data_IF_474755932300
#
_entry.id   IF_474755932300
#
_cell.length_a   1.000
_cell.length_b   1.000
_cell.length_c   1.000
_cell.angle_alpha   90.00
_cell.angle_beta   90.00
_cell.angle_gamma   90.00
#
_symmetry.space_group_name_H-M   'P 1'
#
loop_
_entity.id
_entity.type
_entity.pdbx_description
1 polymer ?
#
# COMPACT_ATOMS: atom_id res chain seq x y z
N UNK A 1 17.38 49.90 -9.56
CA UNK A 1 16.40 50.08 -8.87
C UNK A 1 16.18 49.48 -7.65
N UNK A 2 16.42 50.74 -6.38
CA UNK A 2 16.84 50.40 -5.35
C UNK A 2 16.46 49.25 -4.13
N UNK A 3 17.12 48.84 -3.38
CA UNK A 3 16.32 47.46 -2.49
C UNK A 3 15.78 48.27 -1.07
N UNK A 4 15.87 49.88 -1.47
CA UNK A 4 14.65 50.04 -0.65
C UNK A 4 13.50 50.63 -0.89
N UNK A 5 13.35 50.61 -2.23
CA UNK A 5 11.85 50.89 -2.35
C UNK A 5 10.70 49.85 -2.25
N UNK A 6 11.30 48.36 -2.20
CA UNK A 6 10.58 47.73 -1.51
C UNK A 6 9.73 47.67 -0.36
N UNK A 7 10.13 48.26 0.64
CA UNK A 7 9.47 49.11 1.58
C UNK A 7 8.29 50.07 1.65
N UNK A 8 8.47 50.76 0.36
CA UNK A 8 7.50 52.17 0.44
C UNK A 8 6.54 51.38 -0.38
N UNK A 9 6.44 50.16 -1.08
CA UNK A 9 5.17 49.75 -1.71
C UNK A 9 4.16 49.16 -0.85
N UNK A 10 4.83 48.65 0.34
CA UNK A 10 3.93 47.89 0.53
C UNK A 10 2.65 48.86 1.14
N UNK A 11 3.41 49.96 2.19
CA UNK A 11 2.03 50.81 2.31
C UNK A 11 0.76 51.06 1.16
N UNK A 12 1.00 51.58 -0.05
CA UNK A 12 0.58 51.86 -1.21
C UNK A 12 -0.50 50.73 -1.66
N UNK A 13 0.18 49.36 -1.61
CA UNK A 13 -1.05 48.35 -1.61
C UNK A 13 -2.27 47.56 -0.74
N UNK A 14 -2.16 48.52 0.41
CA UNK A 14 -3.02 48.18 1.34
C UNK A 14 -4.20 49.46 1.31
N UNK A 15 -3.74 50.21 0.13
CA UNK A 15 -4.79 51.68 0.15
C UNK A 15 -5.78 51.45 -1.48
N UNK A 16 -5.56 50.30 -2.30
CA UNK A 16 -5.92 50.29 -3.21
C UNK A 16 -7.48 49.91 -2.76
N UNK A 17 -8.38 50.05 -3.94
CA UNK A 17 -9.91 49.83 -4.31
C UNK A 17 -9.71 48.31 -4.54
N UNK A 18 -10.72 47.78 -4.11
CA UNK A 18 -10.65 46.09 -4.38
C UNK A 18 -10.67 45.66 -5.91
N UNK A 19 -11.47 46.73 -6.50
CA UNK A 19 -11.52 46.42 -8.38
C UNK A 19 -9.80 46.47 -8.19
N UNK A 20 -9.21 47.29 -8.23
CA UNK A 20 -8.05 47.45 -8.48
C UNK A 20 -6.71 46.59 -8.56
N UNK A 21 -7.11 46.05 -7.19
CA UNK A 21 -6.04 45.02 -6.58
C UNK A 21 -6.65 43.45 -7.13
N UNK A 22 -7.97 43.43 -7.95
CA UNK A 22 -8.69 42.27 -8.31
C UNK A 22 -7.97 42.19 -9.67
N UNK A 23 -8.22 43.62 -10.42
CA UNK A 23 -7.32 43.51 -11.72
C UNK A 23 -5.67 43.15 -11.78
N UNK A 24 -5.12 43.72 -10.71
CA UNK A 24 -3.57 43.66 -11.05
C UNK A 24 -3.30 42.00 -10.79
N UNK A 25 -3.86 41.24 -9.37
CA UNK A 25 -3.87 40.23 -9.69
C UNK A 25 -4.30 39.26 -10.74
N UNK A 26 -5.71 39.66 -11.05
CA UNK A 26 -5.61 39.26 -13.24
C UNK A 26 -4.77 39.01 -14.03
N UNK A 27 -3.70 40.39 -14.23
CA UNK A 27 -3.00 40.45 -15.18
C UNK A 27 -1.47 39.76 -14.40
N UNK A 28 -1.58 39.35 -13.40
CA UNK A 28 0.21 38.40 -13.39
C UNK A 28 -0.04 37.86 -14.18
N UNK A 29 1.60 37.57 -14.77
CA UNK A 29 1.24 36.27 -16.06
C UNK A 29 1.82 35.19 -15.29
N UNK A 30 1.93 34.90 -13.83
CA UNK A 30 2.59 33.99 -13.17
C UNK A 30 1.58 33.68 -12.16
N UNK A 31 1.17 32.52 -11.81
CA UNK A 31 0.21 31.80 -10.48
C UNK A 31 1.65 32.47 -9.50
N UNK A 32 2.82 32.42 -8.95
CA UNK A 32 3.76 32.50 -7.99
C UNK A 32 3.67 34.16 -7.71
N UNK A 33 3.27 35.12 -8.61
CA UNK A 33 3.19 36.45 -8.04
C UNK A 33 1.44 36.78 -8.00
N UNK A 34 0.68 36.25 -8.38
CA UNK A 34 -0.93 35.94 -7.48
C UNK A 34 -0.23 35.18 -5.96
N UNK A 35 0.16 34.34 -5.91
CA UNK A 35 -0.09 34.22 -4.59
C UNK A 35 1.34 34.32 -3.61
N UNK A 36 2.41 35.26 -4.20
CA UNK A 36 2.71 36.00 -3.84
C UNK A 36 1.86 37.53 -3.16
N UNK A 37 0.99 38.08 -4.09
CA UNK A 37 0.14 39.00 -4.05
C UNK A 37 -0.40 38.82 -2.42
N UNK A 38 -1.32 37.62 -2.84
CA UNK A 38 -1.89 36.59 -1.37
C UNK A 38 -1.28 36.19 -0.11
N UNK A 39 -0.01 36.18 -0.14
CA UNK A 39 0.52 36.30 1.25
C UNK A 39 0.83 37.42 1.90
N UNK A 40 0.91 38.91 0.70
CA UNK A 40 1.57 39.76 1.03
C UNK A 40 0.71 40.58 2.25
N UNK A 41 -0.60 40.25 2.38
CA UNK A 41 -1.84 40.93 3.25
C UNK A 41 -3.07 39.79 3.24
N UNK A 42 -3.35 39.81 5.02
CA UNK A 42 -4.40 39.10 5.28
C UNK A 42 -5.96 39.54 4.49
N UNK A 43 -5.68 40.74 4.21
CA UNK A 43 -6.88 41.55 3.78
C UNK A 43 -7.39 41.14 2.22
N UNK A 44 -6.55 40.84 1.73
CA UNK A 44 -6.09 40.42 0.18
C UNK A 44 -6.03 38.71 0.23
N UNK A 45 -5.73 38.31 1.15
CA UNK A 45 -5.87 36.60 1.04
C UNK A 45 -7.24 36.21 0.84
N UNK A 46 -8.47 36.76 1.75
CA UNK A 46 -9.89 36.26 1.33
C UNK A 46 -10.04 36.92 -0.36
N UNK A 47 -9.87 38.10 -0.50
CA UNK A 47 -10.65 38.50 -2.38
C UNK A 47 -9.79 38.22 -3.35
N UNK A 48 -8.29 38.38 -3.50
CA UNK A 48 -7.26 37.60 -3.95
C UNK A 48 -7.13 36.07 -4.02
N UNK A 49 -7.66 35.32 -2.97
CA UNK A 49 -7.70 34.24 -3.18
C UNK A 49 -8.91 33.23 -4.48
N UNK A 50 -9.97 34.17 -4.00
CA UNK A 50 -11.37 33.88 -4.92
C UNK A 50 -10.83 33.96 -6.60
N UNK A 51 -10.04 35.04 -6.71
CA UNK A 51 -9.96 35.44 -8.11
C UNK A 51 -8.46 34.39 -8.59
N UNK A 52 -7.67 34.05 -7.56
CA UNK A 52 -6.69 33.20 -7.42
C UNK A 52 -6.96 31.82 -8.14
N UNK A 53 -8.48 31.34 -7.83
CA UNK A 53 -9.09 29.96 -8.07
C UNK A 53 -9.81 29.97 -9.07
N UNK A 54 -10.61 31.22 -9.76
CA UNK A 54 -10.91 31.60 -10.77
C UNK A 54 -9.90 31.82 -12.15
N UNK A 55 -8.66 32.57 -12.22
CA UNK A 55 -7.72 32.26 -13.13
C UNK A 55 -6.74 30.84 -13.36
N UNK A 56 -6.92 30.03 -11.76
CA UNK A 56 -6.42 28.45 -12.19
C UNK A 56 -7.07 28.02 -12.73
N UNK A 57 -8.93 27.86 -12.27
CA UNK A 57 -9.78 26.93 -13.30
C UNK A 57 -9.69 27.72 -14.87
N UNK A 58 -9.95 28.73 -15.33
CA UNK A 58 -9.53 29.64 -16.53
C UNK A 58 -8.17 28.97 -17.08
N UNK A 59 -6.72 28.88 -16.22
CA UNK A 59 -5.74 28.01 -16.78
C UNK A 59 -5.19 26.47 -16.35
N UNK A 60 -6.96 25.87 -16.71
CA UNK A 60 -6.53 24.31 -16.23
C UNK A 60 -5.80 24.23 -15.51
N UNK A 61 -5.22 25.17 -14.34
CA UNK A 61 -4.15 24.40 -13.18
C UNK A 61 -4.78 24.34 -12.04
N UNK A 62 -4.90 22.75 -11.68
CA UNK A 62 -5.90 22.19 -10.47
C UNK A 62 -4.67 21.69 -9.71
N UNK A 63 -3.50 22.45 -9.27
CA UNK A 63 -2.14 22.20 -8.44
C UNK A 63 -3.09 22.66 -6.87
N UNK A 64 -4.07 23.06 -7.02
CA UNK A 64 -4.58 23.89 -5.87
C UNK A 64 -5.47 22.58 -5.01
N UNK A 65 -6.04 21.42 -5.96
CA UNK A 65 -6.77 20.16 -5.49
C UNK A 65 -6.24 19.44 -5.03
N UNK A 66 -4.88 18.97 -5.28
CA UNK A 66 -4.02 18.19 -4.90
C UNK A 66 -3.14 18.99 -3.64
N UNK A 67 -2.78 20.14 -3.39
CA UNK A 67 -2.09 20.47 -2.15
C UNK A 67 -3.44 20.70 -1.31
N UNK A 68 -4.68 20.81 -1.53
CA UNK A 68 -5.54 21.11 -0.68
C UNK A 68 -6.01 19.80 -0.39
N UNK A 69 -5.78 18.66 -1.01
CA UNK A 69 -6.01 16.96 -0.63
C UNK A 69 -4.83 16.35 -0.08
N UNK A 70 -3.82 16.62 -0.49
CA UNK A 70 -2.65 16.32 0.46
C UNK A 70 -2.58 16.88 1.70
N UNK A 71 -2.87 18.38 2.41
CA UNK A 71 -2.91 19.07 3.03
C UNK A 71 -4.19 18.95 4.37
N UNK A 72 -5.26 18.00 3.83
CA UNK A 72 -6.70 18.23 4.12
C UNK A 72 -7.25 19.50 4.26
N UNK A 73 -7.02 20.21 3.30
CA UNK A 73 -7.72 21.66 2.98
C UNK A 73 -8.95 21.47 2.69
N UNK A 74 -9.68 21.30 3.43
CA UNK A 74 -11.68 20.89 3.05
C UNK A 74 -12.17 22.43 2.51
N UNK A 75 -11.35 23.54 3.51
CA UNK A 75 -12.34 24.29 3.31
C UNK A 75 -11.03 25.56 2.15
N UNK A 76 -10.51 25.15 1.55
CA UNK A 76 -10.26 25.40 0.38
C UNK A 76 -10.31 24.56 -1.25
N UNK A 77 -10.85 23.19 -0.87
CA UNK A 77 -11.47 22.82 -1.95
C UNK A 77 -12.85 23.47 -1.96
N UNK A 78 -13.75 23.50 -0.89
CA UNK A 78 -15.06 24.34 -0.94
C UNK A 78 -14.96 25.42 -1.62
N UNK A 79 -14.09 26.73 -1.73
CA UNK A 79 -13.92 27.95 -1.80
C UNK A 79 -13.71 27.69 -3.46
N UNK A 80 -12.54 26.50 -4.32
CA UNK A 80 -12.08 26.49 -5.30
C UNK A 80 -13.36 25.83 -6.20
N UNK A 81 -14.23 24.71 -5.25
CA UNK A 81 -15.16 24.54 -6.46
C UNK A 81 -16.49 25.42 -6.07
N UNK A 82 -16.34 26.25 -5.34
CA UNK A 82 -17.48 27.28 -5.35
C UNK A 82 -17.41 28.29 -6.56
N UNK A 83 -15.60 28.55 -7.00
CA UNK A 83 -15.04 29.18 -7.91
C UNK A 83 -15.71 28.71 -9.45
N UNK A 84 -15.44 27.83 -9.63
CA UNK A 84 -15.73 26.81 -10.96
C UNK A 84 -17.26 26.68 -11.43
N UNK A 85 -18.33 26.58 -10.41
CA UNK A 85 -19.23 26.45 -10.27
C UNK A 85 -19.73 28.50 -11.27
N UNK A 86 -19.01 28.90 -10.86
CA UNK A 86 -19.33 30.77 -11.26
C UNK A 86 -18.94 30.78 -13.08
N UNK A 87 -18.08 29.63 -13.32
CA UNK A 87 -17.31 30.02 -14.38
C UNK A 87 -18.59 29.36 -15.86
N UNK A 88 -19.32 28.30 -15.37
CA UNK A 88 -20.00 27.40 -16.22
C UNK A 88 -19.82 26.03 -16.76
N UNK A 89 -18.00 25.80 -15.86
CA UNK A 89 -17.79 24.73 -16.77
C UNK A 89 -18.53 23.32 -16.00
N UNK A 90 -18.97 22.71 -16.74
CA UNK A 90 -19.86 21.36 -16.48
C UNK A 90 -19.12 20.49 -15.47
N UNK A 91 -19.72 20.42 -14.07
CA UNK A 91 -18.60 19.67 -12.95
C UNK A 91 -17.14 20.27 -12.70
N UNK A 92 -16.97 20.78 -11.61
CA UNK A 92 -16.24 20.88 -11.06
C UNK A 92 -14.68 19.14 -11.27
N UNK A 93 -13.83 19.43 -12.17
CA UNK A 93 -12.89 18.48 -12.39
C UNK A 93 -11.95 17.93 -11.47
N UNK A 94 -12.81 17.37 -10.63
CA UNK A 94 -12.39 16.40 -9.52
C UNK A 94 -11.27 15.24 -9.77
N UNK A 95 -12.05 14.86 -10.94
CA UNK A 95 -11.17 13.72 -11.86
C UNK A 95 -9.63 14.34 -12.52
N UNK A 96 -9.41 15.21 -11.96
CA UNK A 96 -7.93 15.02 -12.30
C UNK A 96 -6.47 14.54 -11.90
N UNK A 97 -5.75 14.24 -12.55
CA UNK A 97 -4.81 13.25 -12.42
C UNK A 97 -3.44 14.29 -12.20
N UNK A 98 -2.64 14.25 -10.95
CA UNK A 98 -1.52 15.15 -10.97
C UNK A 98 -0.57 14.15 -11.78
N UNK A 99 0.23 14.64 -13.07
CA UNK A 99 1.43 14.27 -13.53
C UNK A 99 2.50 14.69 -13.35
N UNK A 100 3.56 13.39 -12.49
CA UNK A 100 4.95 13.97 -12.02
C UNK A 100 5.64 13.83 -13.59
N UNK A 101 6.22 15.03 -14.06
CA UNK A 101 7.35 14.39 -15.04
C UNK A 101 8.64 15.04 -14.39
N UNK A 102 9.53 13.64 -14.52
CA UNK A 102 10.85 13.76 -13.27
C UNK A 102 10.61 13.81 -12.10
N UNK A 103 11.36 13.33 -11.56
CA UNK A 103 11.60 13.07 -9.67
C UNK A 103 12.79 14.29 -9.42
N UNK A 104 13.72 14.55 -10.43
CA UNK A 104 14.60 15.37 -10.35
C UNK A 104 14.07 16.47 -10.71
N UNK A 105 13.84 17.04 -10.91
CA UNK A 105 13.47 18.53 -11.68
C UNK A 105 11.98 19.33 -10.62
N UNK A 106 11.27 18.93 -9.70
CA UNK A 106 10.09 18.70 -8.67
C UNK A 106 8.80 19.69 -9.90
N UNK A 107 8.66 19.33 -10.89
CA UNK A 107 7.65 20.10 -11.91
C UNK A 107 6.20 18.95 -11.63
N UNK A 108 5.68 19.21 -10.66
CA UNK A 108 4.38 18.85 -10.61
C UNK A 108 3.42 19.40 -11.39
N UNK A 109 2.92 19.01 -12.39
CA UNK A 109 2.09 19.38 -13.50
C UNK A 109 0.37 18.31 -12.92
N UNK A 110 -0.71 19.63 -12.76
CA UNK A 110 -1.63 18.89 -12.63
C UNK A 110 -2.50 19.25 -13.94
N UNK A 111 -3.10 17.92 -14.72
CA UNK A 111 -4.21 17.74 -15.94
C UNK A 111 -5.61 17.72 -15.56
N UNK A 112 -6.41 17.93 -16.32
CA UNK A 112 -7.54 17.14 -16.05
C UNK A 112 -7.73 16.09 -17.34
N UNK A 113 -7.86 14.93 -16.72
CA UNK A 113 -8.38 14.04 -18.04
C UNK A 113 -9.60 13.46 -18.39
N UNK A 114 -10.24 13.67 -19.02
CA UNK A 114 -11.41 13.65 -19.15
C UNK A 114 -11.95 11.86 -19.49
N UNK A 115 -12.68 11.58 -19.11
CA UNK A 115 -13.45 10.06 -19.15
C UNK A 115 -12.58 8.63 -18.19
N UNK A 116 -12.85 7.53 -18.68
CA UNK A 116 -11.85 6.42 -18.10
C UNK A 116 -10.72 6.47 -19.01
N UNK A 117 -9.61 6.90 -18.21
CA UNK A 117 -8.58 7.18 -18.66
C UNK A 117 -7.44 5.84 -19.03
N UNK A 118 -7.51 5.55 -20.69
CA UNK A 118 -6.74 3.80 -20.99
C UNK A 118 -5.33 4.35 -20.35
N UNK A 119 -5.15 3.43 -19.33
CA UNK A 119 -3.63 3.33 -18.78
C UNK A 119 -2.70 2.65 -19.63
N UNK A 120 -3.12 2.14 -20.97
CA UNK A 120 -2.36 1.64 -22.16
C UNK A 120 -1.88 2.55 -22.80
N UNK A 121 -1.56 4.23 -22.31
CA UNK A 121 -1.05 4.63 -23.56
C UNK A 121 0.21 4.83 -22.87
N UNK A 122 0.90 4.06 -24.03
CA UNK A 122 2.66 3.49 -23.18
C UNK A 122 3.60 4.34 -23.52
N UNK A 123 3.34 5.81 -22.97
CA UNK A 123 4.24 6.47 -23.71
C UNK A 123 4.94 7.89 -21.77
N UNK A 124 4.17 7.64 -20.70
CA UNK A 124 3.93 8.40 -20.08
C UNK A 124 5.13 7.79 -18.80
N UNK A 125 6.18 7.64 -18.30
CA UNK A 125 7.05 7.44 -16.98
C UNK A 125 6.88 8.66 -16.11
N UNK A 126 5.62 8.77 -16.03
CA UNK A 126 4.76 10.03 -15.45
C UNK A 126 3.81 9.19 -14.19
N UNK A 127 3.85 9.70 -12.95
CA UNK A 127 3.17 9.05 -11.81
C UNK A 127 1.90 9.82 -11.60
N UNK A 128 0.77 9.11 -11.75
CA UNK A 128 -0.72 9.64 -12.21
C UNK A 128 -1.62 9.36 -10.85
N UNK A 129 -1.97 10.36 -9.86
CA UNK A 129 -2.65 9.98 -9.09
C UNK A 129 -4.17 11.01 -8.78
N UNK A 130 -4.92 10.53 -8.40
CA UNK A 130 -5.78 11.73 -8.02
C UNK A 130 -6.07 12.53 -6.80
N UNK A 131 -6.62 13.31 -6.74
CA UNK A 131 -6.88 13.93 -5.16
C UNK A 131 -7.63 12.93 -4.24
N UNK A 132 -8.33 12.44 -4.39
CA UNK A 132 -8.48 11.14 -3.67
C UNK A 132 -7.55 10.14 -3.32
N UNK A 133 -7.03 10.28 -4.04
CA UNK A 133 -5.18 9.02 -3.72
C UNK A 133 -4.61 10.06 -2.51
N UNK A 134 -4.64 11.36 -2.87
CA UNK A 134 -3.81 12.12 -1.45
C UNK A 134 -4.29 12.36 -0.43
N UNK A 135 -5.40 12.33 -0.44
CA UNK A 135 -6.76 12.33 0.74
C UNK A 135 -6.73 10.93 1.55
N UNK A 136 -6.22 10.14 0.62
CA UNK A 136 -6.28 8.91 1.22
C UNK A 136 -5.03 8.15 1.83
N UNK A 137 -4.07 8.77 1.08
CA UNK A 137 -2.54 8.83 2.22
C UNK A 137 -2.03 9.28 3.38
N UNK A 138 -2.64 10.54 3.30
CA UNK A 138 -2.73 11.39 4.50
C UNK A 138 -3.15 11.52 5.45
N UNK A 139 -4.28 10.19 5.20
CA UNK A 139 -5.31 10.26 6.35
C UNK A 139 -6.80 11.44 6.60
N UNK A 140 -6.57 12.36 5.92
CA UNK A 140 -7.92 13.53 5.80
C UNK A 140 -9.19 13.06 5.60
N UNK A 141 -10.06 12.27 6.43
CA UNK A 141 -11.28 11.88 6.38
C UNK A 141 -12.21 13.13 6.10
N UNK A 142 -12.24 14.17 6.46
CA UNK A 142 -13.35 15.48 6.04
C UNK A 142 -13.03 15.61 4.54
N UNK A 143 -11.96 15.01 3.80
CA UNK A 143 -11.68 15.63 2.43
C UNK A 143 -11.99 14.62 1.71
N UNK A 144 -12.01 13.54 2.25
CA UNK A 144 -12.08 12.29 1.17
C UNK A 144 -13.54 12.36 1.27
N UNK A 145 -14.66 12.41 2.53
CA UNK A 145 -16.20 12.49 2.19
C UNK A 145 -16.18 13.39 1.83
N UNK A 146 -15.51 15.17 1.51
CA UNK A 146 -16.17 15.94 0.63
C UNK A 146 -15.58 15.67 -0.76
N UNK A 147 -14.44 14.77 -1.23
CA UNK A 147 -14.29 14.38 -2.52
C UNK A 147 -15.21 13.94 -2.85
N UNK A 148 -15.64 12.80 -1.95
CA UNK A 148 -16.39 11.55 -2.51
C UNK A 148 -18.47 12.37 -2.36
N UNK A 149 -18.01 13.01 -2.27
CA UNK A 149 -19.78 13.98 -1.94
C UNK A 149 -19.99 14.74 -3.26
N UNK A 150 -18.98 15.29 -3.82
CA UNK A 150 -19.02 15.78 -5.39
C UNK A 150 -18.73 14.91 -6.54
N UNK A 151 -18.42 13.89 -6.19
CA UNK A 151 -18.73 12.68 -7.08
C UNK A 151 -17.69 12.18 -7.75
N UNK A 152 -16.31 12.32 -6.96
CA UNK A 152 -15.05 12.25 -7.14
C UNK A 152 -15.44 10.03 -7.46
N UNK A 153 -14.96 9.72 -8.42
CA UNK A 153 -14.61 7.94 -8.72
C UNK A 153 -13.85 7.77 -7.38
N UNK A 154 -14.87 6.92 -6.44
CA UNK A 154 -14.22 6.04 -5.42
C UNK A 154 -12.65 5.01 -5.47
N UNK A 155 -13.53 4.62 -6.70
CA UNK A 155 -12.74 3.07 -7.38
C UNK A 155 -11.50 3.51 -8.56
N UNK A 156 -10.89 4.97 -8.69
CA UNK A 156 -10.24 5.32 -9.37
C UNK A 156 -9.54 5.03 -9.15
N UNK A 157 -8.26 4.80 -11.14
CA UNK A 157 -6.89 3.99 -10.43
C UNK A 157 -6.06 5.08 -10.69
N UNK A 158 -5.00 4.77 -9.89
CA UNK A 158 -3.66 5.74 -10.11
C UNK A 158 -2.73 4.45 -11.13
N UNK A 159 -1.23 5.68 -10.99
CA UNK A 159 -0.49 4.40 -11.71
C UNK A 159 0.70 5.61 -10.99
N UNK A 160 1.26 4.67 -10.17
CA UNK A 160 2.51 5.01 -9.60
C UNK A 160 3.64 3.84 -9.33
N UNK A 161 5.15 4.50 -9.25
CA UNK A 161 6.18 3.76 -8.84
C UNK A 161 5.47 3.87 -7.08
N UNK A 162 5.60 2.18 -6.62
CA UNK A 162 5.37 2.04 -5.31
C UNK A 162 6.40 2.98 -4.50
N UNK A 163 5.98 3.98 -3.65
CA UNK A 163 7.42 5.05 -2.89
C UNK A 163 8.27 3.68 -1.79
N UNK A 164 7.41 2.76 -1.43
CA UNK A 164 7.70 1.68 -0.47
C UNK A 164 7.48 0.29 -0.82
N UNK A 165 8.85 -0.58 -0.68
CA UNK A 165 8.66 -1.68 -1.71
C UNK A 165 7.68 -2.88 -0.90
N UNK A 166 6.66 -2.17 -1.74
CA UNK A 166 5.46 -3.38 -0.91
C UNK A 166 6.14 -5.10 -0.81
N UNK A 167 5.89 -5.25 0.42
CA UNK A 167 6.56 -7.01 0.32
C UNK A 167 5.72 -8.08 -0.24
N UNK A 168 4.81 -7.53 -1.32
CA UNK A 168 4.47 -8.44 -2.18
C UNK A 168 5.60 -8.99 -3.40
N UNK A 169 6.53 -7.83 -3.72
CA UNK A 169 7.64 -8.33 -4.27
C UNK A 169 8.19 -9.37 -3.40
N UNK A 170 8.72 -10.69 -3.99
CA UNK A 170 9.24 -11.90 -3.74
C UNK A 170 10.79 -11.69 -3.70
N UNK A 171 11.27 -11.57 -4.49
CA UNK A 171 12.33 -11.52 -5.12
C UNK A 171 13.64 -10.20 -4.82
N UNK A 172 14.62 -10.40 -3.97
CA UNK A 172 15.07 -8.91 -4.34
C UNK A 172 15.76 -8.35 -5.38
N UNK A 173 15.60 -9.68 -6.42
CA UNK A 173 15.94 -9.07 -8.23
C UNK A 173 14.41 -8.56 -8.74
N UNK A 174 13.21 -8.44 -7.86
CA UNK A 174 11.80 -7.51 -8.59
C UNK A 174 12.35 -6.39 -7.65
N UNK A 175 12.69 -6.50 -6.32
CA UNK A 175 12.80 -4.86 -5.54
C UNK A 175 14.22 -4.39 -6.22
N UNK A 176 14.97 -4.76 -6.91
CA UNK A 176 16.00 -4.15 -7.57
C UNK A 176 15.78 -3.66 -8.93
N UNK A 177 14.89 -4.16 -9.17
CA UNK A 177 14.32 -4.00 -11.08
C UNK A 177 12.80 -3.25 -10.58
N UNK A 178 11.86 -3.20 -9.50
CA UNK A 178 10.99 -2.32 -9.44
C UNK A 178 11.54 -0.50 -9.52
N UNK A 179 12.79 -0.57 -9.05
CA UNK A 179 13.16 0.82 -9.39
C UNK A 179 13.46 1.31 -11.08
N UNK A 180 13.23 0.47 -11.83
CA UNK A 180 13.31 0.68 -13.26
C UNK A 180 12.33 0.54 -13.99
N UNK A 181 10.99 -0.45 -13.61
CA UNK A 181 9.89 -0.69 -14.91
C UNK A 181 8.63 -0.81 -13.65
N UNK A 182 8.48 -0.60 -12.06
CA UNK A 182 7.57 -1.52 -11.33
C UNK A 182 6.43 -0.56 -11.18
N UNK A 183 5.64 -0.14 -12.30
CA UNK A 183 4.99 1.07 -12.29
C UNK A 183 3.56 -0.45 -12.14
N UNK A 184 2.50 0.15 -10.46
CA UNK A 184 1.70 -0.44 -9.64
C UNK A 184 0.12 0.48 -9.85
N UNK A 185 -0.70 -0.04 -10.59
CA UNK A 185 -2.22 0.45 -10.47
C UNK A 185 -2.87 0.57 -9.08
N UNK A 186 -2.70 1.37 -8.39
CA UNK A 186 -4.05 1.40 -7.42
C UNK A 186 -4.99 1.95 -7.12
N UNK A 187 -6.09 1.47 -6.64
CA UNK A 187 -7.02 2.40 -6.19
C UNK A 187 -7.07 3.35 -4.70
N UNK A 188 -7.79 4.19 -4.44
CA UNK A 188 -7.64 5.02 -3.29
C UNK A 188 -7.55 4.01 -1.85
N UNK A 189 -8.58 2.76 -1.69
CA UNK A 189 -8.87 2.18 -1.13
C UNK A 189 -7.11 1.59 -0.58
N UNK A 190 -6.21 0.70 -1.57
CA UNK A 190 -5.54 0.40 -1.28
C UNK A 190 -4.35 1.73 -1.32
N UNK A 191 -4.40 2.40 -1.47
CA UNK A 191 -3.63 3.61 -1.25
C UNK A 191 -3.72 3.95 0.21
N UNK A 192 -5.02 4.05 1.24
CA UNK A 192 -5.01 4.39 2.15
C UNK A 192 -4.76 2.82 3.33
N UNK A 193 -4.63 1.55 3.07
CA UNK A 193 -4.42 0.42 3.42
C UNK A 193 -3.06 0.52 3.42
N UNK A 194 -1.71 0.83 1.97
CA UNK A 194 -0.65 0.96 2.47
C UNK A 194 0.07 2.11 3.58
N UNK A 195 -0.89 3.29 3.18
CA UNK A 195 -0.53 4.17 4.46
C UNK A 195 -1.31 4.03 6.07
N UNK A 196 -1.85 2.80 5.98
CA UNK A 196 -2.04 2.75 7.29
C UNK A 196 -3.28 3.51 7.69
N UNK A 197 -4.20 3.98 7.29
CA UNK A 197 -5.07 4.99 7.14
C UNK A 197 -6.62 4.31 7.77
N UNK A 198 -6.44 3.45 8.72
CA UNK A 198 -7.57 2.43 8.49
C UNK A 198 -9.21 3.20 8.96
N UNK A 199 -8.96 4.61 9.44
CA UNK A 199 -10.33 5.44 9.05
C UNK A 199 -10.38 5.66 8.18
N UNK A 200 -9.97 6.39 6.95
CA UNK A 200 -10.19 6.40 5.85
C UNK A 200 -10.79 5.03 4.89
N UNK A 201 -9.82 3.58 5.17
CA UNK A 201 -9.94 2.93 3.96
C UNK A 201 -11.56 2.26 4.90
N UNK A 202 -12.03 1.94 5.71
CA UNK A 202 -13.33 2.05 6.18
C UNK A 202 -14.14 3.25 5.93
N UNK A 203 -14.34 4.24 5.46
CA UNK A 203 -15.08 5.56 4.87
C UNK A 203 -15.23 4.78 3.21
N UNK A 204 -13.85 4.68 2.58
CA UNK A 204 -14.10 4.38 1.09
C UNK A 204 -14.72 2.99 1.14
N UNK A 205 -14.79 1.91 2.07
CA UNK A 205 -15.92 1.13 1.94
C UNK A 205 -17.21 1.18 2.39
N UNK A 206 -17.67 2.40 3.01
CA UNK A 206 -18.73 2.82 3.51
C UNK A 206 -19.68 3.17 1.84
N UNK A 207 -18.48 4.20 1.18
CA UNK A 207 -18.91 4.80 0.09
C UNK A 207 -18.78 3.90 -1.76
N UNK A 208 -18.83 2.53 -1.24
CA UNK A 208 -18.89 1.71 -1.84
C UNK A 208 -17.35 1.33 -2.93
N UNK A 209 -16.65 1.47 -1.89
CA UNK A 209 -14.64 1.05 -2.72
C UNK A 209 -15.17 -0.49 -2.92
N UNK A 210 -14.22 -0.79 -4.16
CA UNK A 210 -14.70 -2.00 -4.52
C UNK A 210 -13.48 -2.78 -3.88
N UNK A 211 -13.43 -3.94 -3.34
CA UNK A 211 -12.41 -4.88 -2.27
C UNK A 211 -11.54 -5.71 -3.40
N UNK A 212 -12.35 -6.04 -4.64
CA UNK A 212 -11.74 -7.08 -5.31
C UNK A 212 -10.82 -6.33 -6.55
N UNK A 213 -10.41 -4.64 -6.59
CA UNK A 213 -9.54 -4.57 -7.71
C UNK A 213 -7.93 -4.96 -7.28
N UNK A 214 -8.07 -5.43 -8.43
CA UNK A 214 -6.38 -6.25 -8.20
C UNK A 214 -5.16 -5.53 -8.18
N UNK A 215 -4.11 -5.18 -8.05
CA UNK A 215 -3.28 -4.46 -8.17
C UNK A 215 -2.39 -5.40 -9.12
N UNK A 216 -1.97 -3.88 -10.64
CA UNK A 216 -1.69 -4.45 -11.85
C UNK A 216 0.19 -4.04 -11.54
N UNK A 217 0.48 -4.94 -12.11
CA UNK A 217 2.15 -4.68 -12.42
C UNK A 217 2.50 -5.09 -13.83
N UNK A 218 3.32 -3.98 -14.71
CA UNK A 218 3.11 -3.89 -15.41
C UNK A 218 2.34 -3.86 -16.99
N UNK A 219 1.42 -3.39 -16.33
CA UNK A 219 -0.28 -4.03 -17.13
C UNK A 219 -0.98 -5.38 -16.78
N UNK A 220 -0.07 -6.16 -16.39
CA UNK A 220 -0.64 -7.66 -15.76
C UNK A 220 -1.34 -7.80 -14.43
N UNK A 221 -2.75 -7.93 -13.99
CA UNK A 221 -3.18 -8.15 -12.71
C UNK A 221 -1.91 -8.87 -11.40
N UNK A 222 -1.42 -8.39 -10.65
CA UNK A 222 -0.58 -9.73 -9.64
C UNK A 222 -1.42 -10.39 -9.10
N UNK A 223 -2.93 -10.30 -8.51
CA UNK A 223 -3.66 -10.93 -8.10
C UNK A 223 -3.80 -10.57 -6.56
N UNK A 224 -2.92 -9.32 -6.09
CA UNK A 224 -2.91 -8.85 -5.11
C UNK A 224 -4.07 -7.95 -4.83
N UNK A 225 -4.60 -7.97 -3.37
CA UNK A 225 -6.15 -7.64 -3.06
C UNK A 225 -5.88 -6.37 -2.28
N UNK A 226 -6.90 -6.03 -1.67
CA UNK A 226 -7.18 -4.89 -0.22
C UNK A 226 -6.68 -5.58 0.59
N UNK A 227 -6.97 -7.14 1.04
CA UNK A 227 -7.28 -7.58 1.86
C UNK A 227 -5.57 -8.36 2.11
N UNK A 228 -5.37 -8.74 1.01
CA UNK A 228 -3.78 -9.10 0.87
C UNK A 228 -2.78 -8.16 1.60
N UNK A 229 -2.76 -6.91 1.12
CA UNK A 229 -2.25 -5.73 1.53
C UNK A 229 -2.77 -5.30 3.10
N UNK A 230 -3.86 -5.59 3.83
CA UNK A 230 -4.32 -4.99 5.10
C UNK A 230 -3.58 -6.43 5.92
N UNK A 231 -3.50 -7.63 5.58
CA UNK A 231 -2.68 -8.53 6.21
C UNK A 231 -1.04 -8.54 6.65
N UNK A 232 -0.79 -7.99 5.32
CA UNK A 232 0.69 -7.47 4.98
C UNK A 232 1.14 -6.65 6.17
N UNK A 233 0.17 -5.55 6.33
CA UNK A 233 0.70 -4.60 7.22
C UNK A 233 -0.29 -4.69 8.45
N UNK A 234 -0.69 -5.43 8.85
CA UNK A 234 -1.08 -5.67 10.34
C UNK A 234 -2.32 -4.85 10.57
N UNK A 235 -2.98 -5.12 9.85
CA UNK A 235 -4.21 -3.77 10.01
C UNK A 235 -5.16 -4.74 10.46
N UNK A 236 -5.51 -5.56 11.68
CA UNK A 236 -6.60 -6.44 11.44
C UNK A 236 -7.89 -5.63 11.67
N UNK A 237 -8.32 -4.52 11.94
CA UNK A 237 -9.12 -3.92 12.17
C UNK A 237 -10.03 -3.20 10.73
N UNK A 238 -9.56 -3.28 9.64
CA UNK A 238 -9.11 -3.26 8.65
C UNK A 238 -9.53 -4.40 7.76
N UNK A 239 -8.88 -5.51 7.85
CA UNK A 239 -8.94 -7.41 7.46
C UNK A 239 -10.75 -6.97 8.15
N UNK A 240 -11.22 -6.56 8.88
CA UNK A 240 -12.55 -7.88 9.75
C UNK A 240 -13.53 -6.21 8.79
N UNK A 241 -13.04 -5.10 8.40
CA UNK A 241 -14.09 -3.91 7.75
C UNK A 241 -14.44 -4.61 6.31
N UNK A 242 -13.26 -5.04 5.50
CA UNK A 242 -13.31 -5.69 4.00
C UNK A 242 -13.86 -6.60 4.50
N UNK A 243 -14.01 -8.05 4.85
CA UNK A 243 -14.16 -9.23 4.88
C UNK A 243 -15.60 -9.14 5.06
N UNK A 244 -16.36 -8.01 6.36
CA UNK A 244 -17.80 -8.30 6.46
C UNK A 244 -18.33 -7.25 5.76
N UNK A 245 -17.76 -5.92 5.87
CA UNK A 245 -18.38 -4.29 4.90
C UNK A 245 -18.03 -4.54 3.65
N UNK A 246 -16.85 -5.57 3.12
CA UNK A 246 -16.44 -5.57 1.55
C UNK A 246 -16.79 -6.51 1.05
N UNK A 247 -17.61 -7.40 1.60
CA UNK A 247 -17.48 -8.91 0.82
C UNK A 247 -16.31 -10.00 0.31
N UNK A 248 -15.40 -9.20 1.09
CA UNK A 248 -13.88 -9.90 0.59
C UNK A 248 -13.64 -11.09 0.81
N UNK A 249 -13.51 -12.37 -0.50
CA UNK A 249 -13.05 -13.76 -0.26
C UNK A 249 -11.98 -13.55 0.68
N UNK A 250 -11.80 -14.28 2.40
CA UNK A 250 -11.12 -14.67 3.03
C UNK A 250 -9.62 -15.60 2.62
N UNK A 251 -9.81 -16.37 1.50
CA UNK A 251 -8.94 -17.52 1.37
C UNK A 251 -9.03 -17.20 -0.07
N UNK A 252 -9.20 -15.93 -0.87
CA UNK A 252 -9.08 -15.78 -2.65
C UNK A 252 -7.28 -15.96 -2.33
N UNK A 253 -6.74 -16.12 -3.07
CA UNK A 253 -5.22 -16.23 -3.09
C UNK A 253 -4.72 -15.15 -4.38
N UNK A 254 -3.57 -14.76 -4.32
CA UNK A 254 -2.64 -13.56 -5.57
C UNK A 254 -2.66 -14.62 -6.40
N UNK A 255 -2.31 -13.72 -7.87
CA UNK A 255 -1.52 -14.93 -9.02
C UNK A 255 -0.74 -16.05 -8.49
N UNK A 256 -0.25 -15.90 -7.28
CA UNK A 256 1.23 -17.34 -7.26
C UNK A 256 0.58 -18.31 -6.27
N UNK A 257 -0.94 -17.71 -5.98
CA UNK A 257 -1.23 -18.79 -5.38
C UNK A 257 -1.04 -18.82 -3.76
N UNK A 258 -0.74 -17.22 -3.51
CA UNK A 258 -0.52 -16.84 -2.07
C UNK A 258 -2.26 -16.49 -1.73
N UNK A 259 -2.43 -16.99 -0.17
CA UNK A 259 -3.16 -16.78 0.59
C UNK A 259 -3.57 -15.53 1.52
N UNK A 260 -4.10 -14.52 2.00
CA UNK A 260 -4.13 -13.53 2.86
C UNK A 260 -3.92 -13.68 3.86
N UNK A 261 -3.36 -14.89 4.09
CA UNK A 261 -2.93 -15.64 5.72
C UNK A 261 -1.48 -15.62 5.73
N UNK A 262 -1.33 -15.87 4.33
CA UNK A 262 0.36 -16.25 4.31
C UNK A 262 1.12 -14.59 4.90
N UNK A 263 0.37 -13.40 4.00
CA UNK A 263 0.87 -12.30 4.09
C UNK A 263 0.75 -11.64 5.67
N UNK A 264 -0.36 -12.48 6.38
CA UNK A 264 -0.16 -11.26 7.96
C UNK A 264 0.91 -12.70 8.02
N UNK A 265 1.25 -13.73 8.19
CA UNK A 265 2.55 -15.06 8.45
C UNK A 265 3.82 -14.71 8.24
N UNK A 266 3.89 -13.25 7.34
CA UNK A 266 5.34 -13.08 7.08
C UNK A 266 6.30 -12.19 7.95
N UNK A 267 4.92 -11.23 8.65
CA UNK A 267 5.67 -10.45 9.92
C UNK A 267 5.35 -10.85 11.25
N UNK A 268 6.51 -10.92 12.50
CA UNK A 268 5.51 -11.12 13.79
C UNK A 268 4.81 -10.05 14.11
N UNK A 269 4.84 -8.67 13.85
CA UNK A 269 4.08 -7.51 14.15
C UNK A 269 2.33 -8.01 13.74
N UNK A 270 2.46 -8.57 12.59
CA UNK A 270 0.78 -8.84 11.86
C UNK A 270 0.40 -10.43 12.31
N UNK A 271 0.65 -10.85 13.56
CA UNK A 271 0.21 -12.23 13.73
C UNK A 271 -1.29 -12.04 14.75
N UNK A 272 -1.64 -10.82 14.86
CA UNK A 272 -2.83 -10.35 15.37
C UNK A 272 -3.98 -10.51 14.21
N UNK A 273 -3.42 -10.02 12.92
CA UNK A 273 -4.36 -10.48 11.54
C UNK A 273 -4.78 -12.23 11.36
N UNK A 274 -3.65 -12.82 11.98
CA UNK A 274 -3.73 -14.21 11.51
C UNK A 274 -5.44 -14.66 12.49
N UNK A 275 -5.22 -14.07 13.87
CA UNK A 275 -6.61 -14.61 14.51
C UNK A 275 -7.53 -13.44 13.62
N UNK A 276 -7.75 -12.68 13.20
CA UNK A 276 -8.95 -11.74 12.63
C UNK A 276 -9.25 -12.83 11.48
N UNK A 277 -8.40 -13.26 10.93
CA UNK A 277 -8.86 -13.87 9.70
C UNK A 277 -9.44 -15.46 9.62
N UNK A 278 -8.79 -16.17 10.93
CA UNK A 278 -9.36 -17.20 11.56
C UNK A 278 -10.96 -16.93 12.11
N UNK A 279 -10.87 -16.02 12.53
CA UNK A 279 -12.46 -15.44 13.13
C UNK A 279 -13.47 -15.20 12.09
N UNK A 280 -13.02 -14.87 10.87
CA UNK A 280 -13.42 -14.47 9.57
C UNK A 280 -13.67 -15.64 8.80
N UNK A 281 -13.42 -16.91 9.15
CA UNK A 281 -13.64 -18.40 8.23
C UNK A 281 -12.06 -18.34 7.30
N UNK A 282 -11.10 -18.04 7.52
CA UNK A 282 -9.82 -18.25 6.92
C UNK A 282 -9.54 -20.01 7.16
N UNK A 283 -9.43 -20.72 5.84
CA UNK A 283 -9.25 -21.84 6.00
C UNK A 283 -7.93 -21.71 6.44
N UNK A 284 -7.30 -22.45 7.59
CA UNK A 284 -5.54 -22.46 7.99
C UNK A 284 -4.79 -23.97 7.38
N UNK A 285 -5.35 -24.69 6.50
CA UNK A 285 -5.33 -25.54 5.99
C UNK A 285 -4.89 -25.92 4.28
N UNK A 286 -5.12 -24.60 3.84
CA UNK A 286 -4.79 -23.91 2.09
C UNK A 286 -3.43 -24.70 1.97
N UNK A 287 -3.42 -24.87 0.72
CA UNK A 287 -2.65 -25.31 0.31
C UNK A 287 -1.85 -23.99 -0.63
N UNK A 288 -0.51 -24.09 -0.59
CA UNK A 288 -0.19 -22.84 -1.18
C UNK A 288 1.42 -23.17 -2.32
N UNK A 289 1.51 -22.44 -3.15
CA UNK A 289 2.40 -22.94 -4.36
C UNK A 289 1.77 -23.11 -6.04
N UNK A 290 2.48 -23.10 -6.57
CA UNK A 290 2.20 -23.55 -8.39
C UNK A 290 2.04 -25.24 -8.32
N UNK A 291 2.70 -26.04 -9.14
CA UNK A 291 3.14 -26.91 -9.56
C UNK A 291 3.24 -28.34 -8.05
N UNK A 292 3.75 -27.77 -7.04
CA UNK A 292 3.99 -28.49 -6.07
C UNK A 292 2.99 -27.70 -4.98
N UNK A 293 2.18 -27.86 -4.75
CA UNK A 293 1.04 -27.68 -3.45
C UNK A 293 1.55 -27.91 -2.52
N UNK A 294 1.81 -26.99 -1.24
CA UNK A 294 1.94 -27.60 -0.13
C UNK A 294 1.40 -26.62 1.01
N UNK A 295 1.04 -27.63 1.87
CA UNK A 295 0.41 -27.00 3.36
C UNK A 295 1.03 -25.61 3.85
N UNK A 296 0.10 -24.70 4.25
CA UNK A 296 0.21 -23.36 4.68
C UNK A 296 1.43 -23.49 5.72
N UNK A 297 1.26 -24.26 6.76
CA UNK A 297 2.15 -24.48 7.96
C UNK A 297 3.56 -25.12 7.48
N UNK A 298 3.88 -25.88 6.12
CA UNK A 298 4.89 -26.38 6.34
C UNK A 298 5.58 -25.42 5.06
N UNK A 299 4.91 -24.06 4.39
CA UNK A 299 5.63 -22.71 3.94
C UNK A 299 6.06 -21.66 4.68
N UNK A 300 5.77 -21.72 5.73
CA UNK A 300 5.83 -20.95 6.59
C UNK A 300 7.05 -21.42 7.52
N UNK A 301 7.30 -23.38 7.68
CA UNK A 301 8.38 -23.43 8.14
C UNK A 301 9.46 -23.60 7.43
N UNK A 302 9.48 -23.51 6.27
CA UNK A 302 10.34 -23.17 5.07
C UNK A 302 11.00 -21.89 5.14
N UNK A 303 9.90 -21.11 5.27
CA UNK A 303 10.37 -19.43 5.82
C UNK A 303 10.79 -19.13 7.13
N UNK A 304 11.02 -20.45 7.90
CA UNK A 304 11.87 -20.13 9.07
C UNK A 304 10.86 -19.14 9.76
N UNK A 305 9.86 -18.60 9.57
CA UNK A 305 8.47 -18.40 10.03
C UNK A 305 8.05 -18.95 11.78
N UNK A 306 8.79 -19.39 12.63
CA UNK A 306 8.55 -19.88 13.73
C UNK A 306 7.73 -19.63 14.17
N UNK A 307 7.76 -18.22 15.07
CA UNK A 307 6.62 -17.53 15.55
C UNK A 307 4.95 -17.91 14.96
N UNK A 308 4.56 -17.14 13.83
CA UNK A 308 3.49 -17.71 12.88
C UNK A 308 3.46 -19.18 12.74
N UNK A 309 4.07 -19.96 12.24
CA UNK A 309 3.90 -21.15 11.95
C UNK A 309 3.17 -21.92 13.78
N UNK A 310 4.05 -21.16 14.67
CA UNK A 310 3.46 -21.82 16.11
C UNK A 310 1.63 -21.06 16.19
N UNK A 311 1.50 -19.98 16.08
CA UNK A 311 0.34 -19.06 15.94
C UNK A 311 -0.63 -19.78 15.27
N UNK A 312 -0.61 -20.17 13.94
CA UNK A 312 -0.80 -20.94 13.34
C UNK A 312 -1.58 -22.16 13.72
N UNK A 313 -0.66 -23.62 14.39
CA UNK A 313 -1.16 -24.41 15.37
C UNK A 313 -2.07 -24.08 16.18
N UNK A 314 -1.78 -22.47 17.41
CA UNK A 314 -2.54 -22.32 18.68
C UNK A 314 -4.15 -22.09 17.30
N UNK A 315 -3.89 -21.67 16.47
CA UNK A 315 -5.55 -21.03 15.86
C UNK A 315 -6.14 -22.22 15.72
N UNK A 316 -5.54 -23.46 15.80
CA UNK A 316 -6.45 -24.76 15.04
C UNK A 316 -5.54 -25.44 13.65
N UNK A 317 -4.87 -25.23 13.21
CA UNK A 317 -4.45 -25.30 12.18
C UNK A 317 -3.52 -27.31 12.36
N UNK A 318 -4.19 -27.93 10.99
CA UNK A 318 -3.95 -29.34 11.36
C UNK A 318 -2.50 -29.71 11.32
N UNK A 319 -1.55 -30.46 11.71
CA UNK A 319 -0.55 -30.88 12.25
C UNK A 319 -0.41 -32.51 10.90
N UNK A 320 -1.14 -32.66 10.70
CA UNK A 320 -1.43 -33.93 9.71
C UNK A 320 -1.29 -33.61 8.14
N UNK A 321 -1.32 -32.51 7.91
CA UNK A 321 -1.74 -31.94 6.50
C UNK A 321 -0.60 -32.03 5.49
N UNK A 322 0.81 -32.15 6.43
CA UNK A 322 2.21 -32.52 5.45
C UNK A 322 2.39 -34.07 5.70
N UNK A 323 1.52 -34.87 5.94
CA UNK A 323 1.58 -36.37 5.98
C UNK A 323 2.62 -36.99 7.48
N UNK A 324 1.56 -36.53 8.06
CA UNK A 324 1.68 -36.54 9.68
C UNK A 324 3.14 -36.11 10.56
N UNK A 325 3.15 -35.63 11.65
CA UNK A 325 4.06 -34.72 13.41
C UNK A 325 5.74 -35.66 12.57
N UNK A 326 5.90 -36.83 12.23
CA UNK A 326 7.65 -36.74 12.09
C UNK A 326 7.72 -35.65 10.84
N UNK A 327 7.28 -35.95 9.66
CA UNK A 327 7.74 -35.26 8.47
C UNK A 327 7.11 -33.97 8.87
N UNK A 328 6.77 -33.19 9.75
CA UNK A 328 6.56 -31.23 9.91
C UNK A 328 8.28 -31.14 11.10
N UNK A 329 8.48 -32.25 11.68
CA UNK A 329 9.46 -32.34 12.97
C UNK A 329 10.96 -32.43 11.75
N UNK A 330 10.93 -32.97 10.63
CA UNK A 330 11.90 -32.94 9.54
C UNK A 330 11.96 -31.70 9.17
N UNK A 331 10.77 -31.16 8.57
CA UNK A 331 10.86 -29.96 7.96
C UNK A 331 11.29 -29.01 9.27
N UNK A 332 10.97 -29.04 9.58
CA UNK A 332 11.63 -28.42 11.18
C UNK A 332 12.91 -28.24 11.33
N UNK A 333 13.55 -29.17 11.18
CA UNK A 333 15.36 -29.59 11.50
C UNK A 333 16.18 -29.00 10.50
N UNK A 334 15.33 -29.43 9.11
CA UNK A 334 15.74 -29.09 7.52
C UNK A 334 16.04 -27.33 7.36
N UNK A 335 14.94 -26.67 7.57
CA UNK A 335 14.67 -25.59 7.58
C UNK A 335 15.59 -24.32 9.12
N UNK A 336 15.68 -25.26 9.25
CA UNK A 336 16.90 -24.63 10.53
C UNK A 336 18.04 -24.53 10.52
N UNK A 337 18.69 -25.88 9.64
CA UNK A 337 19.50 -25.88 8.92
C UNK A 337 20.29 -25.42 7.68
N UNK A 338 19.19 -25.16 7.00
CA UNK A 338 19.32 -23.88 5.63
C UNK A 338 19.82 -22.70 5.82
N UNK A 339 19.55 -22.06 7.07
CA UNK A 339 19.97 -21.11 7.38
C UNK A 339 21.57 -20.90 7.56
N UNK A 340 22.18 -19.78 6.81
CA UNK A 340 23.35 -19.63 6.82
C UNK A 340 24.45 -19.13 7.61
N UNK A 341 23.25 -17.91 8.04
CA UNK A 341 23.63 -17.36 9.67
C UNK A 341 23.04 -17.74 10.86
N UNK A 342 23.63 -18.92 11.96
CA UNK A 342 22.86 -19.17 12.90
C UNK A 342 21.84 -18.38 13.54
N UNK A 343 22.90 -17.17 13.90
CA UNK A 343 22.30 -15.93 15.15
C UNK A 343 21.54 -14.76 14.77
N UNK A 344 21.09 -15.34 13.29
CA UNK A 344 19.76 -14.31 13.53
C UNK A 344 18.23 -15.44 13.62
N UNK A 345 18.78 -16.97 14.13
CA UNK A 345 17.55 -17.78 13.81
C UNK A 345 16.82 -18.42 15.38
N UNK A 346 15.50 -17.56 15.50
CA UNK A 346 15.06 -17.64 17.08
C UNK A 346 14.61 -18.84 17.07
N UNK A 347 16.11 -19.60 18.23
CA UNK A 347 16.03 -20.71 18.64
C UNK A 347 14.79 -21.46 19.98
N UNK A 348 14.12 -19.99 20.74
CA UNK A 348 13.19 -19.92 21.49
C UNK A 348 11.78 -20.21 20.84
N UNK A 349 11.72 -19.58 19.77
CA UNK A 349 10.40 -19.68 18.78
C UNK A 349 10.63 -20.94 18.09
N UNK A 350 11.77 -21.33 17.67
CA UNK A 350 11.64 -22.91 17.24
C UNK A 350 11.11 -23.80 18.40
N UNK A 351 12.24 -23.86 19.23
CA UNK A 351 11.90 -25.33 20.37
C UNK A 351 10.11 -25.17 21.19
N UNK A 352 9.80 -23.58 20.77
CA UNK A 352 8.55 -23.42 21.14
C UNK A 352 7.56 -24.55 19.77
N UNK A 353 7.53 -23.96 18.70
CA UNK A 353 7.25 -24.73 17.94
C UNK A 353 7.27 -25.94 17.87
N UNK A 354 8.39 -26.70 17.84
CA UNK A 354 8.49 -28.22 17.77
C UNK A 354 7.76 -28.79 19.01
N UNK A 355 7.51 -27.97 20.11
CA UNK A 355 6.98 -28.40 20.92
C UNK A 355 5.60 -28.77 21.16
N UNK A 356 4.93 -27.50 19.95
CA UNK A 356 3.07 -27.59 19.89
C UNK A 356 3.76 -29.07 18.94
N UNK A 357 3.74 -28.79 17.97
CA UNK A 357 3.84 -29.88 17.28
C UNK A 357 3.80 -31.26 18.02
N UNK A 358 5.12 -31.63 18.83
CA UNK A 358 4.76 -33.08 19.55
C UNK A 358 3.90 -32.93 20.21
N UNK A 359 3.32 -31.68 20.89
CA UNK A 359 1.65 -31.94 21.88
C UNK A 359 0.26 -31.86 21.15
N UNK A 360 0.31 -32.04 20.01
CA UNK A 360 -0.83 -31.82 19.12
C UNK A 360 -1.36 -33.29 18.53
N UNK A 361 -0.57 -34.11 19.09
CA UNK A 361 -1.03 -35.77 18.25
C UNK A 361 -0.65 -36.54 19.00
N UNK A 362 -1.84 -37.20 19.30
CA UNK A 362 -1.79 -38.60 20.42
C UNK A 362 -0.76 -39.36 19.68
N UNK A 363 -0.62 -40.04 18.45
CA UNK A 363 0.08 -40.84 17.62
C UNK A 363 1.62 -40.32 17.36
N UNK A 364 2.52 -39.87 17.99
CA UNK A 364 3.77 -39.92 17.94
C UNK A 364 3.86 -41.59 17.42
N UNK A 365 4.91 -41.33 16.17
CA UNK A 365 5.60 -42.38 16.01
C UNK A 365 6.87 -41.91 15.67
N UNK A 366 7.96 -42.60 16.01
CA UNK A 366 9.09 -42.38 16.13
C UNK A 366 9.80 -41.71 14.80
N UNK A 367 10.45 -40.77 14.65
CA UNK A 367 11.34 -40.04 13.33
C UNK A 367 11.50 -41.58 12.55
N UNK A 368 11.57 -42.00 11.51
CA UNK A 368 11.43 -43.24 10.77
C UNK A 368 13.19 -43.52 10.38
N UNK A 369 13.46 -44.53 10.58
CA UNK A 369 15.28 -44.84 10.59
C UNK A 369 15.88 -44.22 9.39
N UNK A 370 15.25 -43.87 8.19
CA UNK A 370 15.66 -42.70 6.85
C UNK A 370 15.97 -41.59 7.58
N UNK A 371 15.23 -41.51 8.14
CA UNK A 371 14.95 -39.91 9.09
C UNK A 371 16.26 -39.36 9.84
N UNK A 372 16.85 -40.41 11.04
CA UNK A 372 17.72 -40.40 11.59
C UNK A 372 19.34 -40.53 11.06
N UNK A 373 18.89 -41.19 9.69
CA UNK A 373 20.14 -41.22 8.97
C UNK A 373 20.25 -39.90 8.53
N UNK A 374 19.57 -39.06 7.73
CA UNK A 374 19.73 -38.09 7.37
C UNK A 374 20.06 -36.64 8.02
N UNK A 375 19.49 -36.70 9.37
CA UNK A 375 20.16 -35.91 10.52
C UNK A 375 21.34 -36.25 10.90
N UNK A 376 21.61 -37.39 11.16
CA UNK A 376 22.92 -37.65 11.18
C UNK A 376 24.19 -37.27 10.39
N UNK A 377 23.64 -37.02 9.24
CA UNK A 377 24.36 -36.77 8.06
C UNK A 377 24.47 -35.76 8.10
N UNK A 378 23.53 -34.81 8.15
CA UNK A 378 23.48 -33.17 8.17
C UNK A 378 24.12 -32.38 9.35
N UNK A 379 23.75 -33.43 10.85
CA UNK A 379 24.93 -32.95 11.67
C UNK A 379 26.26 -33.43 11.44
N UNK A 380 26.61 -34.40 10.79
CA UNK A 380 27.96 -34.64 10.05
C UNK A 380 28.61 -33.56 9.03
N UNK A 381 27.93 -33.12 7.95
CA UNK A 381 28.49 -32.47 7.16
C UNK A 381 28.51 -30.84 7.94
N UNK A 382 27.67 -30.40 8.70
CA UNK A 382 27.60 -29.12 9.10
C UNK A 382 29.14 -28.91 10.06
N UNK A 383 29.41 -30.00 11.11
CA UNK A 383 30.65 -29.96 11.58
C UNK A 383 32.01 -30.48 10.79
N UNK A 384 31.67 -30.52 9.21
CA UNK A 384 33.30 -30.51 8.17
C UNK A 384 33.49 -29.43 7.27
N UNK A 385 32.24 -28.49 7.89
CA UNK A 385 32.51 -27.29 6.59
C UNK A 385 31.13 -26.30 7.51
N UNK A 386 31.32 -25.36 8.11
CA UNK A 386 30.31 -24.75 8.71
C UNK A 386 30.21 -23.07 7.89
N UNK A 387 30.44 -23.30 6.30
CA UNK A 387 30.73 -22.08 5.65
C UNK A 387 29.97 -23.24 4.02
N UNK A 388 29.75 -24.08 3.72
CA UNK A 388 29.62 -24.62 2.21
C UNK A 388 28.79 -26.31 2.35
N UNK A 389 27.72 -25.98 2.67
CA UNK A 389 26.62 -27.00 2.82
C UNK A 389 25.34 -27.07 1.28
N UNK A 390 25.39 -27.22 0.33
CA UNK A 390 25.06 -27.58 -1.23
C UNK A 390 24.10 -28.26 -0.30
N UNK A 391 22.75 -28.12 0.11
CA UNK A 391 21.65 -29.18 0.19
C UNK A 391 21.16 -29.80 -0.84
N UNK A 392 21.37 -29.32 -2.18
CA UNK A 392 20.54 -30.27 -3.21
C UNK A 392 21.58 -31.80 -3.81
N UNK A 393 22.47 -31.72 -3.48
CA UNK A 393 23.07 -32.68 -3.45
C UNK A 393 23.08 -33.76 -1.99
N UNK A 394 22.15 -33.41 -1.03
CA UNK A 394 22.16 -34.72 -0.13
C UNK A 394 20.70 -34.87 0.10
N UNK A 395 19.76 -34.35 -1.02
CA UNK A 395 18.33 -34.82 -1.23
C UNK A 395 18.10 -35.74 -2.21
N UNK A 396 19.41 -36.40 -2.65
CA UNK A 396 19.47 -38.01 -3.86
C UNK A 396 19.97 -38.93 -3.15
#
# INVERSE_FOLDING_TARGET
MDVDDRKSLAPLIYRLPFELLALIAWFCPRQQDVSALSRASRRLHKSVGRLLYETQVSQENYDVVFWAAEFGRTGTLKRWISACDLEGTRHAPLDVYSINRDVDRGGRTVRYIPGPFDLRDRQMHSRFWTPLHRAAQFGHLDTVDFLLDHGCDVNAQSLGLSPHGLSCFRDARDRANAQVDGCVTLAPLHQAIISKQAGVAKRLLERGAEVNIMLLRREEPCGVSALHLAAAHGLAQTVTDLVEGGHADVNQPDKDGLPPMLYAAEHEANLQCMGALRDLGADLNIEVGGDAKQPLLATLIERVRWRAAAKLIDLGASVDVVGGTSTLLELCERAKMSVIYPDTLDLDAWDSLVTRIKGSSPTFEKPQSRVKKFLALARREKQRAPGAVNFEQLSN
#
